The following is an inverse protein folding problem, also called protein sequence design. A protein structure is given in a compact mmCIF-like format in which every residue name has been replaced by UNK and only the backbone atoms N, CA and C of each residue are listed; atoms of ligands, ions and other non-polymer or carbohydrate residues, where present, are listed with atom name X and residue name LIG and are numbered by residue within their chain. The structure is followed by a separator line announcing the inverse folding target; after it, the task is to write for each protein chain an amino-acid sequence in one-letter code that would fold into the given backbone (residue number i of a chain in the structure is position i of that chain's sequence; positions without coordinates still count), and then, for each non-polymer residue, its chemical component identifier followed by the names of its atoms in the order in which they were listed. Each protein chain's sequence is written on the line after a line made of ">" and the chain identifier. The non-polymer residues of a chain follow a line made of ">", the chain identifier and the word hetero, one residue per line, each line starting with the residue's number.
data_IF_451402649823
#
_entry.id   IF_451402649823
#
_cell.length_a   1.000
_cell.length_b   1.000
_cell.length_c   1.000
_cell.angle_alpha   90.00
_cell.angle_beta   90.00
_cell.angle_gamma   90.00
#
_symmetry.space_group_name_H-M   'P 1'
#
loop_
_entity.id
_entity.type
_entity.pdbx_description
1 polymer ?
#
# COMPACT_ATOMS: atom_id res chain seq x y z
N UNK A 1 -54.96 -24.46 -13.57
CA UNK A 1 -54.59 -23.85 -12.49
C UNK A 1 -52.83 -23.75 -11.93
N UNK A 2 -52.66 -25.18 -11.96
CA UNK A 2 -51.04 -25.77 -11.49
C UNK A 2 -50.03 -24.91 -12.94
N UNK A 3 -50.43 -25.25 -13.32
CA UNK A 3 -49.30 -24.84 -14.82
C UNK A 3 -48.99 -23.16 -14.57
N UNK A 4 -50.24 -22.28 -14.23
CA UNK A 4 -49.74 -21.06 -13.70
C UNK A 4 -48.42 -20.94 -12.84
N UNK A 5 -48.30 -21.22 -11.97
CA UNK A 5 -47.51 -21.40 -10.51
C UNK A 5 -45.69 -21.76 -10.93
N UNK A 6 -45.41 -22.83 -11.92
CA UNK A 6 -44.40 -23.33 -12.27
C UNK A 6 -44.03 -22.39 -13.42
N UNK A 7 -44.56 -21.64 -13.84
CA UNK A 7 -44.48 -20.27 -15.06
C UNK A 7 -43.32 -19.34 -14.10
N UNK A 8 -44.23 -18.68 -13.01
CA UNK A 8 -43.43 -17.57 -12.30
C UNK A 8 -42.73 -18.04 -11.86
N UNK A 9 -41.97 -18.69 -11.12
CA UNK A 9 -40.90 -19.47 -10.54
C UNK A 9 -39.59 -19.21 -11.43
N UNK A 10 -39.62 -19.74 -12.49
CA UNK A 10 -38.91 -20.13 -13.40
C UNK A 10 -37.94 -18.65 -13.92
N UNK A 11 -38.97 -17.39 -13.76
CA UNK A 11 -38.45 -16.12 -14.33
C UNK A 11 -37.91 -15.34 -13.56
N UNK A 12 -38.02 -15.56 -11.73
CA UNK A 12 -37.39 -15.07 -10.72
C UNK A 12 -35.74 -15.61 -10.83
N UNK A 13 -35.87 -16.81 -11.00
CA UNK A 13 -34.12 -17.51 -11.18
C UNK A 13 -33.89 -16.93 -12.26
N UNK A 14 -34.29 -16.13 -13.72
CA UNK A 14 -33.19 -15.99 -14.29
C UNK A 14 -32.93 -14.47 -14.39
N UNK A 15 -33.72 -13.43 -13.43
CA UNK A 15 -33.16 -12.19 -12.97
C UNK A 15 -32.24 -11.98 -12.21
N UNK A 16 -31.97 -13.08 -10.77
CA UNK A 16 -31.14 -13.21 -10.05
C UNK A 16 -29.71 -13.65 -10.75
N UNK A 17 -30.01 -14.53 -11.22
CA UNK A 17 -28.56 -14.64 -12.29
C UNK A 17 -28.02 -13.47 -13.17
N UNK A 18 -28.69 -12.96 -13.58
CA UNK A 18 -27.97 -11.98 -14.21
C UNK A 18 -27.70 -10.51 -13.80
N UNK A 19 -28.11 -10.67 -12.26
CA UNK A 19 -27.47 -9.49 -11.33
C UNK A 19 -26.66 -9.68 -10.89
N UNK A 20 -26.22 -11.54 -10.65
CA UNK A 20 -25.03 -11.60 -9.85
C UNK A 20 -23.45 -11.71 -11.27
N UNK A 21 -24.50 -11.62 -12.58
CA UNK A 21 -23.34 -11.71 -13.65
C UNK A 21 -23.15 -10.08 -13.71
N UNK A 22 -23.70 -9.10 -13.22
CA UNK A 22 -23.15 -7.62 -13.32
C UNK A 22 -22.60 -7.33 -12.37
N UNK A 23 -22.70 -7.91 -10.71
CA UNK A 23 -22.02 -7.54 -9.64
C UNK A 23 -20.13 -7.48 -10.10
N UNK A 24 -20.19 -8.98 -10.83
CA UNK A 24 -18.97 -9.60 -10.93
C UNK A 24 -18.10 -8.85 -11.75
N UNK A 25 -18.52 -8.30 -12.55
CA UNK A 25 -18.12 -7.43 -13.79
C UNK A 25 -17.54 -5.98 -13.29
N UNK A 26 -18.22 -5.29 -12.50
CA UNK A 26 -18.07 -4.39 -11.77
C UNK A 26 -17.45 -4.03 -10.92
N UNK A 27 -17.05 -5.45 -10.11
CA UNK A 27 -15.86 -5.85 -9.13
C UNK A 27 -14.50 -5.94 -9.94
N UNK A 28 -14.61 -6.56 -10.90
CA UNK A 28 -13.59 -6.58 -11.74
C UNK A 28 -12.80 -5.30 -11.98
N UNK A 29 -13.48 -4.79 -12.03
CA UNK A 29 -12.97 -3.08 -13.17
C UNK A 29 -12.56 -2.42 -12.06
N UNK A 30 -13.56 -2.33 -11.24
CA UNK A 30 -13.00 -1.38 -9.44
C UNK A 30 -11.65 -2.01 -8.95
N UNK A 31 -11.11 -3.35 -9.20
CA UNK A 31 -10.01 -3.89 -8.81
C UNK A 31 -9.19 -3.02 -9.83
N UNK A 32 -9.31 -3.47 -10.94
CA UNK A 32 -8.42 -2.98 -12.08
C UNK A 32 -7.95 -1.40 -11.58
N UNK A 33 -8.90 -0.78 -11.60
CA UNK A 33 -8.39 1.18 -11.50
C UNK A 33 -7.93 1.22 -10.17
N UNK A 34 -8.43 0.90 -9.31
CA UNK A 34 -7.72 0.56 -7.93
C UNK A 34 -6.53 0.45 -7.78
N UNK A 35 -6.11 -0.67 -8.52
CA UNK A 35 -4.51 -0.96 -8.69
C UNK A 35 -3.72 -0.07 -9.62
N UNK A 36 -4.36 0.86 -10.70
CA UNK A 36 -3.66 1.10 -11.43
C UNK A 36 -3.67 2.98 -10.27
N UNK A 37 -4.30 3.25 -9.96
CA UNK A 37 -4.58 4.40 -8.93
C UNK A 37 -3.25 4.38 -7.62
N UNK A 38 -3.43 3.02 -7.34
CA UNK A 38 -1.97 2.72 -6.31
C UNK A 38 -1.03 2.98 -6.91
N UNK A 39 -0.50 2.39 -8.05
CA UNK A 39 0.53 2.80 -8.70
C UNK A 39 0.57 4.08 -9.13
N UNK A 40 0.13 5.20 -9.70
CA UNK A 40 0.05 6.50 -10.10
C UNK A 40 0.82 7.13 -8.75
N UNK A 41 -0.60 6.60 -7.41
CA UNK A 41 -0.16 7.33 -6.08
C UNK A 41 0.99 7.15 -5.57
N UNK A 42 1.77 5.92 -5.47
CA UNK A 42 3.20 5.48 -5.43
C UNK A 42 4.14 6.82 -5.93
N UNK A 43 4.02 6.83 -7.02
CA UNK A 43 5.04 7.46 -7.69
C UNK A 43 4.83 8.70 -8.07
N UNK A 44 3.69 9.47 -6.78
CA UNK A 44 3.40 11.09 -6.79
C UNK A 44 3.19 11.23 -5.01
N UNK A 45 2.51 10.62 -4.14
CA UNK A 45 1.81 10.83 -2.89
C UNK A 45 2.72 9.84 -2.19
N UNK A 46 3.39 9.21 -2.68
CA UNK A 46 4.17 7.89 -1.33
C UNK A 46 4.28 8.57 -0.34
N UNK A 47 4.27 8.08 1.06
CA UNK A 47 4.83 8.46 2.24
C UNK A 47 6.38 7.49 3.00
N UNK A 48 7.23 7.75 3.15
CA UNK A 48 8.20 7.29 3.96
C UNK A 48 8.56 7.48 5.22
N UNK A 49 9.65 6.24 5.50
CA UNK A 49 9.79 6.58 7.30
C UNK A 49 11.71 7.11 7.32
N UNK A 50 11.85 7.99 7.89
CA UNK A 50 13.52 8.44 7.76
C UNK A 50 14.26 7.52 9.11
N UNK A 51 15.27 7.31 8.92
CA UNK A 51 15.19 6.62 10.01
C UNK A 51 16.71 7.03 10.24
N UNK A 52 17.61 7.69 9.56
CA UNK A 52 18.64 8.36 9.66
C UNK A 52 19.12 9.44 8.81
N UNK A 53 19.81 10.29 9.51
CA UNK A 53 20.22 11.68 8.28
C UNK A 53 22.02 11.53 8.49
N UNK A 54 23.08 11.45 7.78
CA UNK A 54 24.10 11.96 8.14
C UNK A 54 24.84 10.75 7.43
N UNK A 55 26.20 10.40 7.80
CA UNK A 55 26.99 9.38 7.53
C UNK A 55 26.58 8.64 6.40
N UNK A 56 27.17 7.91 5.46
CA UNK A 56 27.37 6.58 4.81
C UNK A 56 27.53 5.48 4.99
N UNK A 57 28.80 5.36 6.00
CA UNK A 57 28.71 4.59 6.89
C UNK A 57 27.88 4.15 7.84
N UNK A 58 27.41 5.37 8.89
CA UNK A 58 26.50 4.71 9.64
C UNK A 58 25.20 4.50 9.02
N UNK A 59 25.07 5.13 7.87
CA UNK A 59 23.53 4.56 6.91
C UNK A 59 23.61 3.54 6.72
N UNK A 60 24.54 2.86 6.39
CA UNK A 60 24.98 1.61 5.55
C UNK A 60 24.11 0.67 6.94
N UNK A 61 25.46 0.50 8.39
CA UNK A 61 25.18 0.14 9.45
C UNK A 61 23.58 -0.23 9.47
N UNK A 62 23.40 1.10 9.98
CA UNK A 62 21.44 0.94 10.25
C UNK A 62 20.76 0.12 9.18
N UNK A 63 20.92 0.64 7.43
CA UNK A 63 20.49 -0.29 6.58
C UNK A 63 20.83 -1.83 6.85
N UNK A 64 21.44 -2.24 6.97
CA UNK A 64 21.70 -4.18 7.27
C UNK A 64 21.08 -3.76 8.58
N UNK A 65 21.43 -3.37 10.14
CA UNK A 65 20.52 -3.57 10.78
C UNK A 65 18.68 -3.62 11.12
N UNK A 66 18.39 -2.67 10.32
CA UNK A 66 17.10 -2.72 9.90
C UNK A 66 16.74 -4.09 9.49
N UNK A 67 17.37 -4.69 8.09
CA UNK A 67 16.86 -6.10 7.17
C UNK A 67 17.06 -7.01 8.22
N UNK A 68 18.22 -6.91 9.40
CA UNK A 68 17.81 -8.30 9.91
C UNK A 68 16.88 -8.65 10.91
N UNK A 69 15.93 -7.29 11.49
CA UNK A 69 14.99 -7.52 12.10
C UNK A 69 13.47 -7.18 11.29
N UNK A 70 13.45 -6.55 10.56
CA UNK A 70 12.65 -5.67 9.63
C UNK A 70 12.52 -6.52 8.32
N UNK A 71 11.64 -7.23 7.76
CA UNK A 71 11.63 -7.77 6.00
C UNK A 71 10.79 -7.07 5.43
N UNK A 72 9.36 -7.05 6.42
CA UNK A 72 7.86 -6.55 5.47
C UNK A 72 7.92 -5.15 4.61
N UNK A 73 9.20 -3.89 5.33
CA UNK A 73 9.39 -3.32 4.35
C UNK A 73 10.63 -2.74 3.72
N UNK A 74 11.11 -2.14 2.41
CA UNK A 74 12.13 -1.98 1.79
C UNK A 74 13.07 -0.99 2.49
N UNK A 75 14.39 -0.59 2.29
CA UNK A 75 15.03 0.03 3.10
C UNK A 75 15.74 0.92 1.86
N UNK A 76 16.21 1.75 1.67
CA UNK A 76 16.69 2.30 0.70
C UNK A 76 17.58 3.33 0.96
N UNK A 77 19.13 3.94 0.70
CA UNK A 77 19.91 4.97 0.82
C UNK A 77 19.82 6.31 0.13
N UNK A 78 19.42 7.22 0.38
CA UNK A 78 19.01 8.55 -0.79
C UNK A 78 20.01 9.23 -0.41
N UNK A 79 20.80 10.13 -1.21
CA UNK A 79 21.90 10.56 -1.44
C UNK A 79 21.18 12.50 -1.37
N UNK A 80 21.69 12.82 -0.45
CA UNK A 80 21.33 14.56 -0.41
C UNK A 80 22.47 15.47 0.26
N UNK A 81 22.98 16.35 -0.83
CA UNK A 81 24.19 16.84 -0.69
C UNK A 81 24.56 17.58 1.19
N UNK A 82 25.60 17.47 1.55
CA UNK A 82 26.54 15.99 1.90
C UNK A 82 26.11 14.79 2.26
N UNK A 83 25.01 14.86 2.44
CA UNK A 83 24.56 13.58 3.45
C UNK A 83 23.69 12.04 2.75
N UNK A 84 23.58 11.45 3.90
CA UNK A 84 22.86 10.10 3.03
C UNK A 84 21.72 10.09 4.22
N UNK A 85 20.22 9.32 3.62
CA UNK A 85 19.45 9.31 4.52
C UNK A 85 18.78 7.92 3.86
N UNK A 86 18.70 7.63 5.18
CA UNK A 86 17.95 5.93 5.27
C UNK A 86 16.42 6.19 5.67
N UNK A 87 15.83 6.13 3.79
CA UNK A 87 14.43 5.83 3.89
C UNK A 87 14.06 4.34 3.89
N UNK A 88 12.89 4.10 4.84
CA UNK A 88 11.98 3.06 4.71
C UNK A 88 10.56 2.81 4.25
N UNK A 89 10.51 2.11 3.20
CA UNK A 89 8.84 1.59 2.83
C UNK A 89 8.98 2.55 2.07
N UNK A 90 7.67 2.32 0.98
CA UNK A 90 6.96 3.72 -0.02
C UNK A 90 5.15 3.53 0.23
N UNK A 91 4.90 3.68 1.36
CA UNK A 91 3.48 4.28 1.93
C UNK A 91 2.41 4.39 1.16
N UNK A 92 1.11 4.15 0.41
CA UNK A 92 0.02 4.65 -0.45
C UNK A 92 -0.03 5.83 0.73
N UNK A 93 -0.59 5.52 1.84
CA UNK A 93 -1.10 6.38 2.67
C UNK A 93 -0.43 6.80 4.02
N UNK A 94 -0.67 7.92 4.69
CA UNK A 94 -0.16 8.43 6.70
C UNK A 94 -0.28 7.17 7.34
N UNK A 95 -1.64 6.46 6.91
CA UNK A 95 -2.15 5.17 8.04
C UNK A 95 -1.02 4.29 7.83
N UNK A 96 -0.82 4.27 6.60
CA UNK A 96 -0.09 2.73 6.88
C UNK A 96 1.30 2.78 7.32
N UNK A 97 1.78 4.71 6.93
CA UNK A 97 2.95 4.43 7.52
C UNK A 97 3.25 4.73 8.89
N UNK A 98 1.74 5.60 9.63
CA UNK A 98 1.88 5.59 11.22
C UNK A 98 1.89 3.88 11.95
N UNK A 99 1.13 3.08 11.39
CA UNK A 99 1.28 1.95 11.55
C UNK A 99 2.51 1.40 11.41
N UNK A 100 3.68 1.05 10.06
CA UNK A 100 4.82 0.99 10.30
C UNK A 100 6.00 1.35 11.12
N UNK A 101 6.10 3.03 11.26
CA UNK A 101 5.90 3.48 12.31
C UNK A 101 6.10 3.03 13.63
N UNK A 102 4.67 2.75 14.24
CA UNK A 102 4.99 2.40 15.72
C UNK A 102 6.21 0.87 15.90
N UNK A 103 6.19 -0.07 14.72
CA UNK A 103 6.67 -1.18 14.90
C UNK A 103 8.40 -0.80 15.10
N UNK A 104 8.85 -0.23 13.96
CA UNK A 104 9.90 0.64 13.94
C UNK A 104 10.19 1.67 15.07
N UNK A 105 9.64 2.42 15.84
CA UNK A 105 10.21 3.35 16.58
C UNK A 105 10.52 2.49 17.93
N UNK A 106 9.75 1.33 18.08
CA UNK A 106 10.15 0.45 19.45
C UNK A 106 12.30 0.12 19.27
N UNK A 107 12.53 0.13 18.11
CA UNK A 107 14.06 0.05 17.93
C UNK A 107 14.69 1.06 17.13
N UNK A 108 14.29 1.66 16.67
CA UNK A 108 14.51 3.19 16.06
C UNK A 108 13.65 4.36 16.72
N UNK A 109 13.79 4.89 17.76
CA UNK A 109 13.29 5.90 18.31
C UNK A 109 12.87 7.27 17.84
N UNK A 110 13.80 7.72 17.37
CA UNK A 110 13.86 9.05 16.23
C UNK A 110 13.62 8.56 14.73
N UNK A 111 12.80 7.92 14.08
CA UNK A 111 12.17 6.97 13.15
C UNK A 111 10.88 8.38 12.98
N UNK A 112 11.04 9.39 11.67
CA UNK A 112 9.66 9.99 11.59
C UNK A 112 9.24 9.48 10.30
N UNK A 113 8.07 9.85 9.74
CA UNK A 113 6.78 9.48 8.90
C UNK A 113 7.54 11.52 8.02
N UNK A 114 7.86 10.91 6.45
CA UNK A 114 7.89 12.37 5.71
C UNK A 114 6.97 11.97 4.58
N UNK A 115 7.30 13.26 3.60
CA UNK A 115 6.17 13.03 2.23
C UNK A 115 7.51 13.26 1.44
N UNK A 116 8.18 12.89 0.33
CA UNK A 116 9.37 13.09 0.04
C UNK A 116 8.93 14.05 -1.14
N UNK A 117 9.02 15.74 -1.59
CA UNK A 117 9.15 16.19 -2.72
C UNK A 117 9.81 15.13 -4.19
N UNK A 118 8.77 15.24 -5.11
CA UNK A 118 8.92 14.80 -5.61
C UNK A 118 8.86 15.51 -7.57
N UNK A 119 10.37 15.70 -7.70
CA UNK A 119 10.07 16.54 -8.85
C UNK A 119 10.41 15.67 -10.13
#
# INVERSE_FOLDING_TARGET
>A
MLCFYTSFCLLSYGQNASITINANEKISELLILKKKLETENKLSDGYTIQLYYGDLEVANKIMKEYQKYFDSWPASIKYETPNYKVWIGNFNSRLEADRARIEIKNKYPSAFILKPDRD
#
